data_IF_164031388064
#
_entry.id   IF_164031388064
#
_cell.length_a   1.000
_cell.length_b   1.000
_cell.length_c   1.000
_cell.angle_alpha   90.00
_cell.angle_beta   90.00
_cell.angle_gamma   90.00
#
_symmetry.space_group_name_H-M   'P 1'
#
loop_
_entity.id
_entity.type
_entity.pdbx_description
1 polymer ?
#
# COMPACT_ATOMS: atom_id res chain seq x y z
N UNK A 1 22.77 -5.97 50.77
CA UNK A 1 22.84 -6.88 49.21
C UNK A 1 21.79 -6.41 48.98
N UNK A 2 21.13 -5.66 48.10
CA UNK A 2 19.95 -5.94 47.39
C UNK A 2 20.19 -7.47 46.25
N UNK A 3 19.74 -8.61 46.91
CA UNK A 3 20.05 -9.80 45.80
C UNK A 3 18.99 -9.19 44.54
N UNK A 4 19.33 -10.02 43.60
CA UNK A 4 18.84 -9.59 42.38
C UNK A 4 17.07 -10.48 42.63
N UNK A 5 16.30 -9.46 42.02
CA UNK A 5 15.03 -9.14 42.12
C UNK A 5 14.17 -10.11 40.54
N UNK A 6 13.30 -10.70 40.66
CA UNK A 6 12.86 -11.59 39.24
C UNK A 6 11.17 -10.73 39.06
N UNK A 7 10.94 -10.25 38.32
CA UNK A 7 9.74 -9.97 37.98
C UNK A 7 8.86 -10.85 37.16
N UNK A 8 7.50 -10.99 37.58
CA UNK A 8 6.65 -11.33 36.58
C UNK A 8 5.38 -10.83 36.03
N UNK A 9 5.71 -10.61 34.64
CA UNK A 9 4.72 -9.22 34.04
C UNK A 9 3.52 -10.16 32.50
N UNK A 10 2.61 -9.95 33.35
CA UNK A 10 1.23 -10.53 32.36
C UNK A 10 0.61 -9.29 31.42
N UNK A 11 0.83 -9.74 30.32
CA UNK A 11 -0.77 -8.74 30.09
C UNK A 11 -1.83 -8.77 30.16
N UNK A 12 -2.08 -10.04 30.70
CA UNK A 12 -3.88 -10.11 31.34
C UNK A 12 -4.06 -9.23 32.39
N UNK A 13 -2.88 -9.05 32.88
CA UNK A 13 -2.60 -7.76 34.51
C UNK A 13 -2.62 -6.13 34.30
N UNK A 14 -2.24 -6.16 32.68
CA UNK A 14 -2.02 -4.45 32.39
C UNK A 14 -2.99 -3.74 32.89
N UNK A 15 -2.72 -2.71 33.51
CA UNK A 15 -3.66 -1.46 33.77
C UNK A 15 -4.18 -1.02 32.45
N UNK A 16 -3.96 -0.16 31.48
CA UNK A 16 -4.19 0.55 30.15
C UNK A 16 -3.37 -0.56 29.24
N UNK A 17 -3.59 -0.66 27.74
CA UNK A 17 -3.83 -0.93 26.65
C UNK A 17 -4.03 -2.62 25.89
N UNK A 18 -3.46 -2.74 25.07
CA UNK A 18 -4.44 -4.32 24.57
C UNK A 18 -3.02 -5.22 24.52
N UNK A 19 -3.12 -6.47 24.68
CA UNK A 19 -1.93 -7.41 24.38
C UNK A 19 -0.71 -6.86 23.48
N UNK A 20 -1.17 -6.52 22.52
CA UNK A 20 0.39 -5.74 21.73
C UNK A 20 1.02 -4.81 22.54
N UNK A 21 0.14 -3.72 22.80
CA UNK A 21 0.76 -2.75 23.43
C UNK A 21 0.19 -2.01 24.66
N UNK A 22 0.65 -2.37 25.89
CA UNK A 22 -0.08 -2.29 27.36
C UNK A 22 1.27 -1.90 28.45
N UNK A 23 0.50 -1.41 29.16
CA UNK A 23 1.05 -0.98 30.54
C UNK A 23 1.15 -1.37 31.70
N UNK A 24 2.04 -2.34 31.94
CA UNK A 24 2.18 -2.98 33.47
C UNK A 24 2.40 -1.73 34.44
N UNK A 25 1.66 -1.85 35.89
CA UNK A 25 2.17 -1.17 37.24
C UNK A 25 2.11 -2.27 38.67
N UNK A 26 3.10 -2.15 38.89
CA UNK A 26 3.30 -2.80 39.99
C UNK A 26 2.25 -2.47 41.14
N UNK A 27 1.88 -3.05 42.72
CA UNK A 27 0.87 -2.22 43.36
C UNK A 27 1.57 -1.13 44.06
N UNK A 28 3.10 -1.40 43.73
CA UNK A 28 3.64 -0.40 44.89
C UNK A 28 4.62 0.40 43.96
N UNK A 29 5.58 1.40 43.50
CA UNK A 29 6.32 2.16 43.01
C UNK A 29 7.91 0.96 43.48
N UNK A 30 8.52 0.12 42.39
CA UNK A 30 9.94 -0.39 42.86
C UNK A 30 10.82 0.31 42.79
N UNK A 31 11.52 0.48 43.55
CA UNK A 31 12.38 1.16 43.98
C UNK A 31 14.07 0.37 43.46
N UNK A 32 14.27 0.86 42.68
CA UNK A 32 15.50 0.02 41.72
C UNK A 32 16.87 0.98 42.20
N UNK A 33 18.33 0.11 42.81
CA UNK A 33 19.68 1.15 42.45
C UNK A 33 20.05 0.99 41.05
N UNK A 34 21.07 1.43 40.93
CA UNK A 34 21.65 0.65 39.57
C UNK A 34 21.80 -0.80 39.82
N UNK A 35 21.35 -1.12 37.86
CA UNK A 35 20.87 -2.51 37.90
C UNK A 35 21.48 -2.66 36.69
N UNK A 36 21.21 -4.23 35.93
CA UNK A 36 21.20 -4.60 34.70
C UNK A 36 19.80 -5.72 35.17
N UNK A 37 18.55 -5.22 34.06
CA UNK A 37 17.42 -5.94 33.49
C UNK A 37 17.69 -6.62 32.58
N UNK A 38 17.41 -8.13 32.58
CA UNK A 38 17.52 -9.28 31.69
C UNK A 38 16.00 -9.87 31.06
N UNK A 39 15.91 -9.28 30.19
CA UNK A 39 14.22 -10.37 29.54
C UNK A 39 14.73 -12.11 30.07
N UNK A 40 14.35 -12.71 30.71
CA UNK A 40 14.77 -13.86 31.04
C UNK A 40 14.41 -14.83 30.70
N UNK A 41 12.39 -14.86 30.56
CA UNK A 41 11.76 -15.80 29.56
C UNK A 41 10.71 -14.87 29.26
N UNK A 42 10.21 -15.00 27.56
CA UNK A 42 9.13 -14.61 26.83
C UNK A 42 8.34 -15.91 26.56
N UNK A 43 6.82 -15.79 26.68
CA UNK A 43 5.89 -16.64 26.44
C UNK A 43 4.72 -16.14 25.66
N UNK A 44 4.45 -16.49 24.30
CA UNK A 44 3.69 -16.00 23.67
C UNK A 44 3.11 -17.17 22.58
N UNK A 45 1.75 -16.81 22.99
CA UNK A 45 0.84 -17.59 22.16
C UNK A 45 1.07 -17.00 20.42
N UNK A 46 0.98 -18.56 20.02
CA UNK A 46 1.17 -17.78 18.11
C UNK A 46 -0.22 -17.80 17.77
N UNK A 47 -1.12 -16.91 17.93
CA UNK A 47 -2.93 -16.70 17.73
C UNK A 47 -3.30 -16.55 16.29
N UNK A 48 -1.77 -15.62 15.86
CA UNK A 48 -2.02 -14.81 14.50
C UNK A 48 -2.15 -15.78 13.39
N UNK A 49 -3.24 -15.17 12.41
CA UNK A 49 -2.98 -16.07 11.15
C UNK A 49 -2.13 -15.56 10.15
N UNK A 50 -1.61 -16.69 8.85
CA UNK A 50 -1.08 -15.75 8.09
C UNK A 50 -1.52 -14.84 7.16
N UNK A 51 -2.64 -14.31 7.26
CA UNK A 51 -2.93 -12.48 7.00
C UNK A 51 -3.58 -12.50 8.15
N UNK A 52 -2.76 -10.97 8.55
CA UNK A 52 -3.11 -10.26 9.89
C UNK A 52 -3.67 -8.60 9.66
N UNK A 53 -3.24 -7.96 10.18
CA UNK A 53 -3.59 -6.45 10.03
C UNK A 53 -2.63 -5.84 9.15
N UNK A 54 -1.23 -6.49 9.51
CA UNK A 54 -0.07 -5.60 8.84
C UNK A 54 0.24 -6.34 8.07
N UNK A 55 -0.14 -7.62 6.95
CA UNK A 55 0.37 -7.52 5.50
C UNK A 55 -1.28 -8.47 4.79
N UNK A 56 -1.85 -7.48 4.93
CA UNK A 56 -3.71 -8.03 4.24
C UNK A 56 -3.65 -7.08 3.12
N UNK A 57 -3.16 -6.24 2.29
CA UNK A 57 -3.18 -5.25 1.05
C UNK A 57 -2.06 -6.35 0.26
N UNK A 58 -2.56 -6.44 -1.00
CA UNK A 58 -2.25 -6.17 -2.01
C UNK A 58 -2.61 -4.66 -3.21
N UNK A 59 -1.42 -4.34 -3.56
CA UNK A 59 -1.70 -2.78 -4.17
C UNK A 59 -1.12 -3.26 -5.78
N UNK A 60 -2.60 -3.09 -6.60
CA UNK A 60 -2.66 -3.59 -8.16
C UNK A 60 -2.76 -2.11 -8.46
N UNK A 61 -1.86 -2.46 -10.06
CA UNK A 61 -2.65 -1.22 -10.94
C UNK A 61 -3.02 -2.11 -12.13
N UNK A 62 -3.70 -1.77 -12.89
CA UNK A 62 -4.26 -2.30 -14.00
C UNK A 62 -4.60 -1.47 -15.13
N UNK A 63 -3.59 -2.19 -16.40
CA UNK A 63 -4.21 -1.56 -17.52
C UNK A 63 -5.40 -0.90 -18.18
N UNK A 64 -6.51 -0.45 -17.80
CA UNK A 64 -7.84 -0.88 -18.40
C UNK A 64 -8.08 -0.42 -19.59
N UNK A 65 -9.24 -1.01 -20.33
CA UNK A 65 -9.12 -0.41 -21.85
C UNK A 65 -10.30 0.99 -21.04
N UNK A 66 -9.37 2.13 -21.91
CA UNK A 66 -9.41 3.32 -21.34
C UNK A 66 -10.74 3.85 -20.19
N UNK A 67 -9.90 4.05 -19.24
CA UNK A 67 -10.47 5.01 -18.40
C UNK A 67 -9.85 6.20 -17.61
N UNK A 68 -10.32 7.28 -17.64
CA UNK A 68 -9.72 8.50 -17.00
C UNK A 68 -11.04 9.13 -16.04
N UNK A 69 -10.14 9.59 -15.02
CA UNK A 69 -11.25 10.55 -13.63
C UNK A 69 -10.29 11.38 -13.70
N UNK A 70 -11.55 12.01 -13.85
CA UNK A 70 -11.30 13.56 -13.64
C UNK A 70 -11.52 14.57 -13.01
N UNK A 71 -10.75 14.54 -11.53
CA UNK A 71 -11.51 14.90 -10.32
C UNK A 71 -12.05 16.52 -10.97
N UNK A 72 -11.47 16.97 -11.12
CA UNK A 72 -11.53 18.36 -11.40
C UNK A 72 -12.49 18.50 -13.10
N UNK A 73 -13.14 19.87 -13.65
CA UNK A 73 -13.42 19.37 -15.28
C UNK A 73 -12.21 19.95 -16.17
N UNK A 74 -12.28 19.04 -16.86
CA UNK A 74 -11.28 18.77 -17.81
C UNK A 74 -11.51 19.90 -19.30
N UNK A 75 -10.47 20.22 -19.71
CA UNK A 75 -10.89 21.31 -20.80
C UNK A 75 -10.16 21.00 -22.31
N UNK A 76 -10.85 21.26 -23.23
CA UNK A 76 -10.34 20.85 -24.60
C UNK A 76 -10.63 22.26 -25.77
N UNK A 77 -9.67 22.90 -25.91
CA UNK A 77 -8.98 23.62 -26.16
C UNK A 77 -9.56 23.82 -28.17
N UNK A 78 -10.41 24.15 -28.57
CA UNK A 78 -11.03 23.84 -30.05
C UNK A 78 -10.88 24.78 -30.91
N UNK A 79 -10.23 25.11 -31.96
CA UNK A 79 -10.06 25.74 -32.87
C UNK A 79 -11.32 25.82 -34.21
N UNK A 80 -12.20 26.20 -34.40
CA UNK A 80 -13.38 25.93 -35.62
C UNK A 80 -13.64 26.95 -36.46
N UNK A 81 -13.82 26.38 -37.91
CA UNK A 81 -14.19 27.39 -39.00
C UNK A 81 -15.50 26.89 -39.03
N UNK A 82 -16.29 27.68 -38.99
CA UNK A 82 -17.79 28.23 -39.64
C UNK A 82 -18.34 29.22 -40.15
N UNK A 83 -18.63 28.76 -41.66
CA UNK A 83 -18.92 29.65 -42.63
C UNK A 83 -17.78 30.45 -42.97
N UNK A 84 -16.54 30.04 -42.91
CA UNK A 84 -15.46 30.71 -42.85
C UNK A 84 -15.01 31.96 -42.00
N UNK A 85 -15.76 31.39 -41.15
CA UNK A 85 -15.30 32.83 -39.58
C UNK A 85 -14.28 31.70 -38.69
N UNK A 86 -13.13 31.62 -38.34
CA UNK A 86 -12.24 30.64 -37.06
C UNK A 86 -12.79 31.47 -35.77
N UNK A 87 -12.75 30.54 -35.35
CA UNK A 87 -13.04 31.21 -33.86
C UNK A 87 -12.53 29.71 -32.82
N UNK A 88 -11.92 30.60 -31.71
CA UNK A 88 -11.54 29.76 -30.26
C UNK A 88 -12.10 29.10 -29.24
N UNK A 89 -13.12 28.29 -29.05
CA UNK A 89 -14.07 27.67 -28.29
C UNK A 89 -13.39 26.67 -26.56
N UNK A 90 -13.43 27.09 -25.99
CA UNK A 90 -12.74 26.36 -25.05
C UNK A 90 -14.05 25.08 -24.57
N UNK A 91 -14.22 24.11 -24.52
CA UNK A 91 -15.50 22.90 -24.47
C UNK A 91 -14.27 22.17 -23.12
N UNK A 92 -15.58 22.54 -22.20
CA UNK A 92 -15.09 21.68 -20.85
C UNK A 92 -16.33 20.32 -20.80
N UNK A 93 -15.24 19.41 -19.85
CA UNK A 93 -15.81 18.14 -19.96
C UNK A 93 -16.27 17.93 -18.17
N UNK A 94 -17.37 17.47 -17.55
CA UNK A 94 -17.88 17.58 -16.25
C UNK A 94 -16.63 16.52 -15.08
N UNK A 95 -16.34 16.68 -14.07
CA UNK A 95 -16.09 15.76 -13.64
C UNK A 95 -16.82 14.64 -13.22
N UNK A 96 -15.95 13.41 -13.64
CA UNK A 96 -16.22 12.48 -13.61
C UNK A 96 -15.44 11.36 -13.56
N UNK A 97 -15.46 9.64 -13.99
CA UNK A 97 -15.20 8.69 -14.18
C UNK A 97 -15.87 8.32 -15.83
N UNK A 98 -15.19 8.19 -16.72
CA UNK A 98 -15.20 7.88 -18.13
C UNK A 98 -14.74 6.64 -18.69
N UNK A 99 -15.30 5.85 -18.90
CA UNK A 99 -14.79 5.01 -20.23
C UNK A 99 -14.84 5.36 -20.95
N UNK A 100 -14.82 4.98 -22.48
CA UNK A 100 -14.31 5.23 -24.31
C UNK A 100 -15.78 5.56 -24.57
N UNK A 101 -16.84 5.42 -23.60
CA UNK A 101 -18.30 5.21 -24.35
C UNK A 101 -19.06 6.19 -24.09
N UNK A 102 -18.88 6.51 -22.32
CA UNK A 102 -19.41 7.77 -21.60
C UNK A 102 -18.40 8.51 -21.83
N UNK A 103 -17.09 8.73 -22.19
CA UNK A 103 -16.53 9.77 -22.64
C UNK A 103 -16.77 10.41 -23.67
N UNK A 104 -17.33 9.67 -24.73
CA UNK A 104 -17.63 10.36 -26.47
C UNK A 104 -19.11 10.77 -26.37
N UNK A 105 -19.82 10.53 -24.88
CA UNK A 105 -21.07 10.89 -24.91
C UNK A 105 -21.03 12.43 -24.24
N UNK A 106 -19.98 12.36 -23.15
CA UNK A 106 -19.65 13.76 -22.77
C UNK A 106 -19.24 14.50 -23.67
N UNK A 107 -18.32 14.41 -24.54
CA UNK A 107 -17.89 15.16 -25.83
C UNK A 107 -18.64 15.26 -26.29
N UNK A 108 -19.48 14.27 -26.60
CA UNK A 108 -20.65 14.71 -27.95
C UNK A 108 -21.70 16.09 -27.02
N UNK A 109 -21.79 15.78 -26.14
CA UNK A 109 -22.72 17.01 -25.23
C UNK A 109 -21.94 18.61 -24.59
N UNK A 110 -20.64 18.47 -24.70
CA UNK A 110 -19.98 19.45 -24.50
C UNK A 110 -19.94 20.01 -26.14
N UNK A 111 -19.46 19.50 -26.88
CA UNK A 111 -18.75 20.06 -28.20
C UNK A 111 -20.78 20.42 -28.37
N UNK A 112 -21.81 20.35 -28.61
CA UNK A 112 -22.98 20.44 -28.78
C UNK A 112 -23.52 20.42 -30.15
N UNK A 113 -24.47 20.57 -30.72
CA UNK A 113 -25.08 20.42 -31.98
C UNK A 113 -24.01 20.61 -33.12
N UNK A 114 -24.35 19.48 -34.13
CA UNK A 114 -23.14 19.50 -35.51
C UNK A 114 -21.93 18.81 -35.12
N UNK A 115 -21.64 18.24 -33.93
CA UNK A 115 -20.72 17.49 -33.56
C UNK A 115 -21.09 15.88 -33.40
N UNK A 116 -20.49 14.71 -33.81
CA UNK A 116 -20.88 13.49 -33.50
C UNK A 116 -19.54 12.99 -32.66
N UNK A 117 -19.72 12.33 -31.64
CA UNK A 117 -18.30 11.59 -31.20
C UNK A 117 -18.86 10.40 -31.30
N UNK A 118 -17.96 9.32 -32.04
CA UNK A 118 -18.19 7.87 -31.64
C UNK A 118 -16.76 7.44 -30.90
N UNK A 119 -17.06 6.26 -30.32
CA UNK A 119 -16.06 5.69 -29.46
C UNK A 119 -15.65 4.04 -30.36
N UNK A 120 -14.97 3.64 -30.54
CA UNK A 120 -14.45 2.66 -31.43
C UNK A 120 -13.13 1.87 -30.29
N UNK A 121 -13.58 0.72 -29.70
CA UNK A 121 -12.50 -0.25 -28.59
C UNK A 121 -12.11 -1.09 -29.95
N UNK A 122 -10.70 -0.90 -29.45
CA UNK A 122 -9.82 -1.80 -30.90
C UNK A 122 -9.35 -2.49 -29.93
N UNK A 123 -9.71 -4.29 -30.52
CA UNK A 123 -9.15 -5.36 -29.11
C UNK A 123 -7.60 -5.59 -28.96
N UNK A 124 -6.72 -5.58 -27.94
CA UNK A 124 -5.79 -5.50 -27.24
C UNK A 124 -4.99 -3.95 -27.93
N UNK A 125 -5.76 -2.61 -28.00
CA UNK A 125 -5.04 -1.78 -28.21
C UNK A 125 -6.15 -0.68 -27.68
N UNK A 126 -5.43 0.95 -27.22
CA UNK A 126 -6.21 2.14 -27.48
C UNK A 126 -7.14 2.08 -27.87
N UNK A 127 -8.28 3.05 -27.33
CA UNK A 127 -9.49 2.77 -28.24
C UNK A 127 -9.53 4.26 -28.66
N UNK A 128 -10.02 4.54 -30.06
CA UNK A 128 -10.14 5.91 -30.60
C UNK A 128 -11.46 6.47 -30.70
N UNK A 129 -11.90 8.17 -30.20
CA UNK A 129 -12.83 8.58 -30.22
C UNK A 129 -12.68 9.54 -31.94
N UNK A 130 -13.36 9.20 -32.77
CA UNK A 130 -14.12 9.60 -34.19
C UNK A 130 -15.03 11.05 -33.85
N UNK A 131 -14.23 11.96 -34.12
CA UNK A 131 -15.07 13.21 -33.95
C UNK A 131 -15.70 13.86 -35.51
N UNK A 132 -16.88 13.75 -35.61
CA UNK A 132 -17.27 13.76 -36.92
C UNK A 132 -18.31 14.95 -37.08
N UNK A 133 -18.15 16.53 -38.27
CA UNK A 133 -19.27 17.29 -38.44
C UNK A 133 -18.54 18.20 -39.61
N UNK A 134 -19.57 19.38 -40.05
CA UNK A 134 -19.02 19.46 -41.15
C UNK A 134 -18.18 20.50 -41.21
N UNK A 135 -17.93 21.42 -40.09
CA UNK A 135 -17.14 22.60 -39.95
C UNK A 135 -15.59 21.77 -39.84
N UNK A 136 -14.59 22.73 -40.25
CA UNK A 136 -13.08 22.67 -40.43
C UNK A 136 -12.84 22.57 -38.54
N UNK A 137 -12.26 21.93 -38.34
CA UNK A 137 -11.86 22.05 -36.58
C UNK A 137 -10.33 21.52 -35.97
N UNK A 138 -9.86 21.86 -34.93
CA UNK A 138 -8.92 21.59 -34.69
C UNK A 138 -8.97 21.36 -33.31
N UNK A 139 -8.34 20.27 -32.50
CA UNK A 139 -8.14 20.60 -31.15
C UNK A 139 -6.56 20.84 -30.83
N UNK A 140 -6.59 21.58 -29.86
CA UNK A 140 -4.81 22.35 -29.76
C UNK A 140 -4.45 21.45 -28.93
N UNK A 141 -3.04 21.46 -29.31
CA UNK A 141 -1.95 20.59 -27.83
C UNK A 141 -1.81 21.75 -27.27
N UNK A 142 -1.03 21.03 -26.19
CA UNK A 142 -0.64 21.85 -24.80
C UNK A 142 0.75 22.57 -25.62
N UNK A 143 1.52 22.19 -26.50
CA UNK A 143 2.23 22.77 -26.76
C UNK A 143 2.21 23.78 -27.81
N UNK A 144 1.24 23.68 -29.04
CA UNK A 144 0.58 24.87 -29.33
C UNK A 144 -0.12 26.13 -28.60
N UNK A 145 -0.67 25.45 -27.78
CA UNK A 145 -1.50 26.55 -26.32
C UNK A 145 -0.10 27.64 -26.07
N UNK A 146 0.94 26.84 -25.17
CA UNK A 146 1.66 27.30 -24.90
C UNK A 146 2.93 28.29 -25.34
N UNK A 147 2.95 27.97 -26.83
CA UNK A 147 3.63 28.58 -28.07
C UNK A 147 2.97 29.78 -28.39
N UNK A 148 1.98 29.69 -28.69
CA UNK A 148 0.96 30.53 -28.70
C UNK A 148 0.49 31.75 -27.65
N UNK A 149 0.41 31.71 -26.78
CA UNK A 149 0.25 31.80 -25.46
C UNK A 149 -1.03 32.90 -25.03
N UNK A 150 -2.12 32.39 -26.22
CA UNK A 150 -3.08 33.05 -25.71
C UNK A 150 -4.23 32.21 -26.41
N UNK A 151 -4.90 32.01 -26.05
CA UNK A 151 -6.45 31.35 -26.93
C UNK A 151 -7.57 31.88 -26.53
N UNK A 152 -8.83 32.30 -27.38
CA UNK A 152 -9.74 33.04 -27.67
C UNK A 152 -9.92 34.52 -27.04
N UNK A 153 -8.33 35.10 -26.81
CA UNK A 153 -8.21 36.22 -26.76
C UNK A 153 -7.17 36.33 -25.38
N UNK A 154 -7.15 35.32 -24.19
CA UNK A 154 -6.97 34.96 -23.44
C UNK A 154 -5.63 34.40 -23.12
N UNK A 155 -5.06 34.79 -22.10
CA UNK A 155 -3.39 34.32 -21.73
C UNK A 155 -3.80 32.92 -21.74
N UNK A 156 -2.83 32.10 -21.97
CA UNK A 156 -2.89 30.90 -21.62
C UNK A 156 -1.93 30.82 -20.55
N UNK A 157 -2.10 30.48 -19.07
CA UNK A 157 -1.31 29.97 -18.04
C UNK A 157 -0.88 28.83 -17.95
N UNK A 158 0.77 29.10 -18.14
CA UNK A 158 1.24 27.77 -18.38
C UNK A 158 1.33 26.84 -16.57
N UNK A 159 0.63 27.32 -15.03
CA UNK A 159 0.96 26.45 -14.18
C UNK A 159 -0.50 26.24 -13.71
N UNK A 160 -1.32 26.58 -14.79
CA UNK A 160 -2.72 25.57 -14.22
C UNK A 160 -3.79 25.00 -15.82
N UNK A 161 -2.39 24.83 -16.90
CA UNK A 161 -3.01 24.50 -18.41
C UNK A 161 -3.60 23.04 -18.17
N UNK A 162 -4.63 22.93 -18.30
CA UNK A 162 -5.06 21.12 -18.45
C UNK A 162 -5.77 21.48 -20.12
N UNK A 163 -5.37 20.36 -20.74
CA UNK A 163 -5.78 20.35 -22.15
C UNK A 163 -6.44 18.70 -22.17
N UNK A 164 -6.50 18.46 -23.63
CA UNK A 164 -7.20 17.27 -23.91
C UNK A 164 -6.40 15.97 -23.40
N UNK A 165 -4.92 16.09 -23.73
CA UNK A 165 -4.02 15.24 -23.32
C UNK A 165 -4.65 14.51 -21.98
N UNK A 166 -4.62 15.45 -20.70
CA UNK A 166 -5.44 15.10 -19.13
C UNK A 166 -6.65 14.32 -19.41
N UNK A 167 -7.19 14.88 -20.62
CA UNK A 167 -8.70 13.86 -20.67
C UNK A 167 -8.83 12.30 -21.51
N UNK A 168 -7.82 12.58 -22.87
CA UNK A 168 -7.46 11.28 -23.49
C UNK A 168 -6.24 10.25 -22.91
N UNK A 169 -5.71 10.98 -21.94
CA UNK A 169 -4.46 9.72 -21.30
C UNK A 169 -3.48 9.63 -22.19
N UNK A 170 -3.13 10.33 -23.28
CA UNK A 170 -1.75 10.23 -23.93
C UNK A 170 -1.67 11.67 -24.51
N UNK A 171 -0.53 11.89 -25.02
CA UNK A 171 0.32 13.51 -25.66
C UNK A 171 -0.53 13.46 -26.46
N UNK A 172 -1.10 14.67 -26.92
CA UNK A 172 -1.85 15.26 -27.87
C UNK A 172 -1.07 16.06 -28.73
N UNK A 173 -0.75 15.51 -29.94
CA UNK A 173 -0.54 16.78 -31.17
C UNK A 173 -1.73 17.64 -31.67
N UNK A 174 -1.45 18.75 -32.18
CA UNK A 174 -3.15 19.18 -32.87
C UNK A 174 -3.91 17.98 -33.59
N UNK A 175 -4.75 18.05 -33.36
CA UNK A 175 -5.21 16.78 -33.84
C UNK A 175 -6.92 17.33 -34.12
N UNK A 176 -7.47 16.35 -35.41
CA UNK A 176 -8.74 16.89 -36.25
C UNK A 176 -9.46 14.68 -36.99
N UNK A 177 -10.39 14.77 -36.39
CA UNK A 177 -11.00 13.55 -36.88
C UNK A 177 -10.57 12.66 -36.13
N UNK A 178 -9.67 12.37 -35.86
CA UNK A 178 -9.70 10.87 -34.95
C UNK A 178 -8.52 10.88 -33.78
N UNK A 179 -8.58 10.83 -32.53
CA UNK A 179 -8.40 10.90 -31.03
C UNK A 179 -7.72 9.52 -30.77
N UNK A 180 -6.65 9.84 -30.54
CA UNK A 180 -6.21 8.15 -29.58
C UNK A 180 -6.13 8.59 -28.43
N UNK A 181 -6.76 7.46 -27.55
CA UNK A 181 -7.15 7.10 -26.21
C UNK A 181 -6.14 6.39 -25.87
N UNK A 182 -5.21 7.03 -24.14
CA UNK A 182 -4.40 6.28 -23.77
C UNK A 182 -4.38 5.41 -23.16
N UNK A 183 -3.89 4.65 -21.97
CA UNK A 183 -4.50 3.87 -21.30
C UNK A 183 -4.92 4.50 -20.00
N UNK A 184 -5.99 4.38 -19.45
CA UNK A 184 -6.07 4.31 -18.12
C UNK A 184 -5.31 3.30 -17.31
N UNK A 185 -4.50 3.76 -16.10
CA UNK A 185 -4.15 2.95 -15.16
C UNK A 185 -5.19 2.90 -14.01
N UNK A 186 -5.86 2.35 -13.35
CA UNK A 186 -6.80 1.82 -12.51
C UNK A 186 -5.74 1.28 -11.55
N UNK A 187 -5.94 2.26 -10.24
CA UNK A 187 -5.59 1.93 -9.08
C UNK A 187 -5.82 1.26 -7.96
N UNK A 188 -5.67 -0.12 -7.58
CA UNK A 188 -6.71 -0.62 -6.11
C UNK A 188 -5.76 -1.33 -5.31
N UNK A 189 -5.99 -1.12 -3.89
CA UNK A 189 -5.78 -1.89 -2.65
C UNK A 189 -6.78 -3.51 -2.64
N UNK A 190 -6.49 -4.56 -3.54
CA UNK A 190 -7.10 -5.80 -3.35
C UNK A 190 -6.92 -6.34 -1.64
N UNK A 191 -7.81 -6.48 -0.74
CA UNK A 191 -7.96 -6.56 0.63
C UNK A 191 -7.97 -7.65 1.31
N UNK A 192 -7.06 -8.83 1.36
CA UNK A 192 -7.20 -9.93 1.89
C UNK A 192 -7.77 -9.88 3.18
N UNK A 193 -8.65 -11.12 3.49
CA UNK A 193 -9.40 -11.55 4.93
C UNK A 193 -8.50 -12.03 5.34
N UNK A 194 -8.66 -11.23 7.41
CA UNK A 194 -7.64 -11.62 8.16
C UNK A 194 -7.66 -13.02 8.31
N UNK A 195 -6.93 -14.12 8.60
CA UNK A 195 -6.99 -15.53 9.19
C UNK A 195 -6.28 -16.28 8.81
N UNK A 196 -6.24 -17.80 9.22
CA UNK A 196 -5.04 -18.69 8.65
C UNK A 196 -5.29 -19.27 7.56
N UNK A 197 -4.50 -19.57 6.71
CA UNK A 197 -5.12 -20.21 5.49
C UNK A 197 -3.74 -21.47 5.37
N UNK A 198 -4.86 -22.30 4.31
CA UNK A 198 -3.80 -23.29 3.63
C UNK A 198 -2.36 -22.73 2.11
N UNK A 199 -2.52 -23.35 1.57
CA UNK A 199 -1.90 -22.75 0.59
C UNK A 199 -2.87 -23.12 -0.64
N UNK A 200 -3.59 -23.75 -0.83
CA UNK A 200 -5.23 -23.53 -1.74
C UNK A 200 -5.98 -22.61 -1.08
N UNK A 201 -6.15 -22.43 0.15
CA UNK A 201 -7.19 -21.20 0.63
C UNK A 201 -6.73 -19.96 0.10
N UNK A 202 -5.51 -19.54 0.53
CA UNK A 202 -4.68 -18.49 -0.04
C UNK A 202 -4.83 -18.17 -1.24
N UNK A 203 -4.75 -18.74 -2.35
CA UNK A 203 -4.93 -18.58 -3.54
C UNK A 203 -6.05 -18.63 -3.89
N UNK A 204 -7.41 -18.91 -3.29
CA UNK A 204 -8.51 -19.15 -3.50
C UNK A 204 -9.11 -17.51 -2.77
N UNK A 205 -8.63 -17.20 -1.88
CA UNK A 205 -9.08 -15.96 -1.06
C UNK A 205 -8.65 -14.53 -2.41
N UNK A 206 -7.13 -14.80 -2.55
CA UNK A 206 -7.07 -14.09 -3.73
C UNK A 206 -6.91 -13.86 -4.88
N UNK A 207 -7.83 -14.95 -5.35
CA UNK A 207 -8.82 -14.76 -6.78
C UNK A 207 -10.00 -14.27 -6.26
N UNK A 208 -10.63 -14.93 -5.17
CA UNK A 208 -12.14 -13.67 -5.01
C UNK A 208 -11.59 -12.11 -4.87
N UNK A 209 -10.73 -12.08 -3.93
CA UNK A 209 -10.29 -10.55 -3.96
C UNK A 209 -10.24 -10.00 -5.06
N UNK A 210 -8.80 -10.29 -5.93
CA UNK A 210 -8.77 -9.95 -7.34
C UNK A 210 -9.96 -9.79 -8.26
N UNK A 211 -11.03 -10.51 -7.74
CA UNK A 211 -12.53 -10.59 -8.88
C UNK A 211 -13.45 -9.61 -8.24
N UNK A 212 -13.36 -8.74 -6.82
CA UNK A 212 -13.95 -8.20 -6.04
C UNK A 212 -14.07 -6.89 -6.48
N UNK A 213 -15.12 -6.38 -7.31
CA UNK A 213 -15.61 -4.84 -7.89
C UNK A 213 -16.18 -5.47 -9.47
N UNK A 214 -17.02 -4.79 -9.74
CA UNK A 214 -17.55 -4.03 -11.31
C UNK A 214 -16.84 -3.49 -11.91
N UNK A 215 -16.51 -4.47 -13.52
CA UNK A 215 -15.65 -3.88 -14.70
C UNK A 215 -14.36 -3.80 -14.72
N UNK A 216 -13.94 -5.01 -13.66
CA UNK A 216 -12.34 -5.08 -13.45
C UNK A 216 -12.10 -6.84 -14.24
N UNK A 217 -11.11 -6.95 -15.18
CA UNK A 217 -10.76 -8.29 -15.53
C UNK A 217 -10.70 -9.22 -14.86
N UNK A 218 -11.22 -10.53 -15.23
CA UNK A 218 -11.19 -11.35 -14.58
C UNK A 218 -10.06 -12.53 -14.55
N UNK A 219 -9.48 -12.19 -13.21
CA UNK A 219 -8.64 -12.64 -12.46
C UNK A 219 -8.17 -14.25 -12.35
N UNK A 220 -7.62 -15.08 -12.93
CA UNK A 220 -7.12 -16.34 -12.82
C UNK A 220 -5.73 -16.59 -11.38
N UNK A 221 -5.99 -17.08 -10.23
CA UNK A 221 -5.20 -17.60 -9.38
C UNK A 221 -4.67 -18.99 -9.21
N UNK A 222 -3.58 -19.37 -9.66
CA UNK A 222 -2.70 -20.95 -9.66
C UNK A 222 -1.83 -20.70 -8.96
N UNK A 223 -1.62 -21.70 -8.46
CA UNK A 223 -0.66 -22.58 -7.55
C UNK A 223 0.06 -23.66 -8.21
N UNK A 224 1.73 -23.36 -8.53
CA UNK A 224 2.08 -24.59 -8.92
C UNK A 224 2.60 -25.58 -7.28
N UNK A 225 2.21 -26.79 -7.64
CA UNK A 225 2.44 -27.96 -6.89
C UNK A 225 3.50 -28.03 -6.42
N UNK A 226 4.67 -28.31 -7.29
CA UNK A 226 5.90 -28.47 -7.39
C UNK A 226 6.64 -27.53 -6.85
N UNK A 227 6.59 -26.47 -6.57
CA UNK A 227 7.26 -25.18 -6.45
C UNK A 227 6.69 -24.04 -5.80
N UNK A 228 5.73 -24.36 -5.36
CA UNK A 228 4.81 -23.53 -4.22
C UNK A 228 4.42 -22.36 -4.19
N UNK A 229 4.81 -21.63 -5.74
CA UNK A 229 4.82 -20.58 -6.21
C UNK A 229 3.24 -20.37 -6.60
N UNK A 230 2.61 -18.82 -6.45
CA UNK A 230 1.36 -18.44 -7.03
C UNK A 230 1.91 -17.76 -8.30
N UNK A 231 0.75 -17.93 -9.31
CA UNK A 231 0.74 -17.02 -10.77
C UNK A 231 -0.53 -16.66 -10.87
N UNK A 232 -0.63 -15.17 -11.42
CA UNK A 232 -1.70 -14.69 -10.92
C UNK A 232 -1.75 -14.21 -12.59
N UNK A 233 -3.20 -14.46 -13.40
CA UNK A 233 -3.07 -14.10 -15.13
C UNK A 233 -4.89 -13.51 -14.47
N UNK A 234 -4.63 -12.74 -15.66
CA UNK A 234 -6.05 -12.21 -16.26
C UNK A 234 -6.27 -12.68 -17.22
N UNK A 235 -7.83 -12.41 -18.15
CA UNK A 235 -8.67 -12.61 -19.56
C UNK A 235 -7.89 -11.48 -20.39
N UNK A 236 -7.64 -10.80 -19.78
CA UNK A 236 -7.31 -9.59 -20.84
C UNK A 236 -5.82 -9.82 -21.34
N UNK A 237 -5.32 -9.20 -22.42
CA UNK A 237 -4.21 -8.92 -23.29
C UNK A 237 -3.58 -7.57 -22.13
N UNK A 238 -4.57 -6.94 -22.13
CA UNK A 238 -3.92 -5.52 -21.16
C UNK A 238 -2.73 -6.08 -19.62
N UNK A 239 -2.10 -5.36 -19.52
CA UNK A 239 -0.87 -5.31 -18.47
C UNK A 239 -1.02 -5.23 -17.05
N UNK A 240 -1.39 -5.96 -15.92
CA UNK A 240 -1.24 -5.71 -14.56
C UNK A 240 -0.34 -5.45 -14.05
N UNK A 241 0.09 -5.19 -13.10
CA UNK A 241 1.05 -4.84 -11.94
C UNK A 241 0.76 -4.63 -10.57
N UNK A 242 1.97 -5.54 -10.17
CA UNK A 242 1.74 -5.47 -8.28
C UNK A 242 2.82 -4.96 -7.99
N UNK A 243 2.63 -3.94 -7.04
CA UNK A 243 4.02 -3.48 -6.35
C UNK A 243 3.94 -3.70 -4.84
N UNK A 244 5.24 -3.46 -4.78
CA UNK A 244 6.01 -4.53 -3.56
C UNK A 244 6.31 -3.65 -2.39
N UNK A 245 6.00 -5.04 -1.30
CA UNK A 245 6.70 -3.45 -0.23
C UNK A 245 7.88 -2.90 -0.60
N UNK A 246 8.77 -3.40 -1.24
CA UNK A 246 10.22 -2.99 -1.61
C UNK A 246 9.78 -1.28 -1.76
N UNK A 247 8.95 -1.23 -3.15
CA UNK A 247 8.66 -0.21 -3.65
C UNK A 247 8.01 0.60 -2.97
N UNK A 248 6.84 0.15 -1.93
CA UNK A 248 5.71 0.86 -1.13
C UNK A 248 6.88 1.77 0.52
N UNK A 249 7.79 0.84 0.94
CA UNK A 249 8.67 1.63 1.63
C UNK A 249 9.63 2.77 0.95
N UNK A 250 9.83 3.02 0.28
CA UNK A 250 10.46 3.55 -0.72
C UNK A 250 9.83 5.18 -0.97
N UNK A 251 8.66 4.99 -1.60
CA UNK A 251 7.61 5.67 -1.61
C UNK A 251 6.18 5.88 -1.01
N UNK A 252 6.63 5.58 0.42
CA UNK A 252 5.46 5.92 1.66
C UNK A 252 4.20 6.74 1.38
N UNK A 253 4.23 7.41 0.43
CA UNK A 253 2.87 8.70 -0.05
C UNK A 253 2.46 8.60 -1.25
N UNK A 254 2.50 7.87 -1.73
CA UNK A 254 3.15 7.34 -3.47
C UNK A 254 1.75 6.61 -4.04
N UNK A 255 1.21 5.76 -3.18
CA UNK A 255 0.47 4.62 -3.97
C UNK A 255 -1.15 5.94 -4.20
N UNK A 256 -1.52 6.26 -5.43
CA UNK A 256 -2.83 6.49 -5.69
C UNK A 256 -3.64 6.84 -5.04
N UNK A 257 -3.81 7.42 -4.78
CA UNK A 257 -5.41 7.61 -3.50
C UNK A 257 -5.23 7.46 -2.61
N UNK A 258 -3.91 6.74 -1.58
CA UNK A 258 -4.09 6.03 -0.56
C UNK A 258 -2.78 6.64 0.16
N UNK A 259 -3.38 7.33 1.49
CA UNK A 259 -2.46 8.07 2.51
C UNK A 259 -2.03 6.67 3.93
N UNK A 260 -2.96 6.29 3.61
CA UNK A 260 -2.57 4.97 4.93
C UNK A 260 -1.35 4.28 4.95
N UNK A 261 -0.43 3.70 6.22
CA UNK A 261 -0.02 2.87 5.97
C UNK A 261 -0.03 1.68 4.96
N UNK A 262 1.42 1.14 4.47
CA UNK A 262 1.62 0.07 3.62
C UNK A 262 1.52 -1.17 4.34
N UNK A 263 0.57 -2.01 4.18
CA UNK A 263 0.39 -3.40 4.98
C UNK A 263 0.40 -4.15 3.63
N UNK A 264 1.69 -5.05 3.09
CA UNK A 264 1.60 -5.31 1.78
C UNK A 264 1.78 -7.06 1.95
N UNK A 265 0.79 -7.69 1.15
CA UNK A 265 0.63 -9.15 1.44
C UNK A 265 1.87 -10.00 0.65
N UNK A 266 2.63 -9.18 0.01
CA UNK A 266 3.92 -9.65 -1.25
C UNK A 266 4.64 -10.79 -0.42
N UNK A 267 5.18 -10.68 1.10
CA UNK A 267 5.76 -11.50 1.56
C UNK A 267 5.09 -12.70 1.91
N UNK A 268 3.85 -12.84 1.77
CA UNK A 268 3.03 -13.62 1.96
C UNK A 268 2.55 -15.05 0.82
N UNK A 269 2.68 -13.85 -0.31
CA UNK A 269 2.08 -14.92 -1.42
C UNK A 269 3.25 -14.65 -2.35
N UNK A 270 4.59 -14.17 -2.02
CA UNK A 270 5.34 -14.44 -2.78
C UNK A 270 5.82 -13.82 -3.77
N UNK A 271 4.95 -12.99 -3.94
CA UNK A 271 5.45 -11.15 -5.11
C UNK A 271 5.96 -10.53 -4.98
N UNK A 272 7.59 -11.03 -4.60
CA UNK A 272 8.71 -10.11 -3.99
C UNK A 272 9.88 -10.03 -4.64
N UNK A 273 10.77 -9.40 -4.33
CA UNK A 273 12.05 -9.09 -5.38
C UNK A 273 12.70 -8.13 -6.03
N UNK A 274 11.33 -7.34 -6.56
CA UNK A 274 11.44 -6.44 -7.66
C UNK A 274 10.31 -5.28 -6.73
N UNK A 275 10.42 -4.20 -7.14
CA UNK A 275 9.52 -2.93 -7.32
C UNK A 275 8.54 -3.12 -7.44
N UNK A 276 8.16 -3.53 -9.02
CA UNK A 276 6.77 -3.92 -9.43
C UNK A 276 7.15 -5.08 -10.25
N UNK A 277 6.14 -5.75 -10.13
CA UNK A 277 5.96 -6.94 -11.00
C UNK A 277 5.08 -6.16 -12.17
N UNK A 278 4.65 -7.03 -13.52
CA UNK A 278 4.18 -6.04 -14.55
C UNK A 278 4.12 -7.45 -15.99
N UNK A 279 2.99 -7.50 -16.37
CA UNK A 279 2.47 -8.24 -17.40
C UNK A 279 0.94 -8.96 -17.13
N UNK A 280 0.78 -9.56 -18.03
CA UNK A 280 -0.65 -10.19 -18.19
C UNK A 280 -0.96 -12.15 -17.45
N UNK A 281 -0.08 -12.35 -17.46
CA UNK A 281 0.26 -13.16 -16.18
C UNK A 281 1.83 -13.02 -15.29
N UNK A 282 1.45 -12.98 -14.08
CA UNK A 282 2.80 -12.65 -12.90
C UNK A 282 3.03 -14.35 -12.71
N UNK A 283 4.54 -14.48 -12.14
CA UNK A 283 4.59 -15.63 -11.29
C UNK A 283 5.48 -15.29 -9.92
N UNK A 284 4.99 -15.54 -8.84
CA UNK A 284 5.61 -14.94 -7.59
C UNK A 284 7.22 -15.56 -8.07
N UNK A 285 8.27 -14.97 -7.31
CA UNK A 285 9.46 -14.97 -7.28
C UNK A 285 9.45 -16.10 -5.90
N UNK A 286 9.00 -15.84 -4.63
CA UNK A 286 9.26 -16.96 -4.18
C UNK A 286 8.02 -17.68 -3.53
N UNK A 287 8.11 -18.84 -2.87
CA UNK A 287 6.73 -19.85 -2.83
C UNK A 287 5.67 -18.91 -1.67
N UNK A 288 4.82 -19.29 -1.37
CA UNK A 288 4.09 -19.11 -0.68
C UNK A 288 4.43 -18.90 1.14
N UNK A 289 4.46 -18.04 1.87
CA UNK A 289 4.62 -17.62 3.26
C UNK A 289 3.78 -17.61 4.32
N UNK A 290 3.33 -18.83 4.87
CA UNK A 290 1.74 -18.30 5.80
C UNK A 290 2.84 -18.12 7.18
N UNK A 291 3.58 -17.69 7.04
CA UNK A 291 4.03 -17.15 8.91
C UNK A 291 3.90 -15.64 8.86
N UNK A 292 3.33 -15.25 9.17
CA UNK A 292 3.12 -13.90 9.51
C UNK A 292 4.39 -13.14 10.01
N UNK A 293 4.86 -13.43 11.14
CA UNK A 293 5.80 -12.87 11.18
C UNK A 293 7.20 -13.99 11.76
N UNK A 294 8.34 -13.65 10.81
CA UNK A 294 9.74 -14.19 11.10
C UNK A 294 9.65 -14.15 12.72
N UNK A 295 10.06 -12.92 13.07
CA UNK A 295 11.03 -12.02 13.85
C UNK A 295 9.62 -11.49 14.81
N UNK A 296 9.66 -11.23 15.79
CA UNK A 296 9.06 -9.69 16.76
C UNK A 296 9.86 -8.87 17.59
N UNK A 297 9.20 -7.96 17.93
CA UNK A 297 10.81 -6.93 18.65
C UNK A 297 9.61 -6.85 20.15
N UNK A 298 9.84 -6.78 21.37
CA UNK A 298 9.19 -6.20 22.17
C UNK A 298 10.01 -4.82 22.47
N UNK A 299 9.46 -4.08 22.61
CA UNK A 299 10.13 -2.77 23.23
C UNK A 299 9.48 -2.02 24.29
N UNK A 300 10.03 -1.70 24.74
CA UNK A 300 9.67 -1.27 26.26
C UNK A 300 10.41 0.18 27.10
N UNK A 301 9.93 0.93 28.15
CA UNK A 301 10.09 1.91 28.24
C UNK A 301 11.00 1.68 29.63
N UNK A 302 11.51 0.70 30.14
CA UNK A 302 12.77 0.30 30.57
C UNK A 302 13.89 0.37 29.84
N UNK A 303 13.83 0.37 28.54
CA UNK A 303 14.84 0.85 27.38
C UNK A 303 15.39 2.15 27.11
N UNK A 304 14.62 3.50 27.72
CA UNK A 304 14.93 5.06 27.24
C UNK A 304 16.24 5.36 27.12
N UNK A 305 17.35 4.40 27.30
CA UNK A 305 18.84 4.62 27.52
C UNK A 305 19.74 3.57 26.71
N UNK A 306 18.91 2.69 25.77
CA UNK A 306 20.14 1.49 25.25
C UNK A 306 20.20 1.99 23.88
N UNK A 307 21.07 1.24 23.50
CA UNK A 307 22.10 1.81 22.69
C UNK A 307 21.82 0.47 21.45
N UNK A 308 20.40 -0.38 21.70
CA UNK A 308 19.61 -1.21 20.47
C UNK A 308 18.96 -0.48 19.80
N UNK A 309 19.35 -0.81 18.19
CA UNK A 309 18.78 -0.36 16.88
C UNK A 309 18.30 -0.94 16.71
N UNK A 310 16.66 -1.51 16.11
CA UNK A 310 15.82 -1.54 15.68
C UNK A 310 16.20 -1.75 13.83
N UNK A 311 15.64 -2.38 13.33
CA UNK A 311 15.52 -2.60 11.06
C UNK A 311 15.27 -1.57 10.87
N UNK A 312 14.83 -0.54 11.50
CA UNK A 312 13.58 0.65 10.97
C UNK A 312 13.90 1.75 11.76
N UNK A 313 15.31 1.53 13.21
CA UNK A 313 15.72 2.78 13.13
C UNK A 313 15.26 3.17 15.18
N UNK A 314 14.29 1.69 15.49
CA UNK A 314 13.46 1.84 16.56
C UNK A 314 14.66 1.90 17.82
N UNK A 315 14.66 2.36 18.52
CA UNK A 315 16.15 2.46 19.83
C UNK A 315 15.67 1.93 21.46
N UNK A 316 14.42 1.50 21.04
CA UNK A 316 13.77 1.20 22.76
C UNK A 316 13.07 -0.64 22.85
N UNK A 317 14.05 -1.48 21.63
CA UNK A 317 14.14 -2.82 22.02
C UNK A 317 14.65 -3.36 22.93
N UNK A 318 14.04 -4.01 23.66
CA UNK A 318 14.15 -4.48 24.88
C UNK A 318 14.84 -6.34 24.48
N UNK A 319 13.80 -6.47 23.71
CA UNK A 319 13.93 -7.90 23.10
C UNK A 319 13.97 -8.06 21.84
N UNK A 320 14.86 -9.10 21.07
CA UNK A 320 14.31 -9.90 19.47
C UNK A 320 14.03 -11.24 20.09
N UNK A 321 12.56 -11.21 19.08
CA UNK A 321 12.14 -12.93 19.67
C UNK A 321 11.50 -13.55 18.51
N UNK A 322 12.41 -14.49 17.98
CA UNK A 322 12.36 -15.24 16.65
C UNK A 322 10.99 -16.43 16.93
N UNK A 323 10.71 -16.30 15.94
CA UNK A 323 9.00 -17.21 15.92
C UNK A 323 9.57 -18.24 14.69
N UNK A 324 9.37 -19.12 15.47
CA UNK A 324 9.54 -20.97 14.73
C UNK A 324 7.94 -21.52 14.04
N UNK A 325 7.77 -22.87 13.31
CA UNK A 325 6.45 -22.88 13.02
C UNK A 325 5.36 -23.65 14.20
N UNK A 326 5.91 -23.36 15.68
CA UNK A 326 5.31 -23.60 17.18
C UNK A 326 4.29 -22.97 17.35
N UNK A 327 3.38 -23.76 18.23
CA UNK A 327 1.63 -23.11 18.49
C UNK A 327 1.99 -22.18 19.98
N UNK A 328 3.28 -21.84 19.98
CA UNK A 328 4.01 -20.91 21.53
C UNK A 328 5.51 -20.64 20.75
N UNK A 329 5.29 -18.99 21.34
CA UNK A 329 6.75 -18.99 21.46
C UNK A 329 7.50 -19.09 22.85
N UNK A 330 8.36 -19.99 23.30
CA UNK A 330 9.21 -19.84 24.58
C UNK A 330 10.44 -19.25 24.50
N UNK A 331 11.17 -18.45 24.38
CA UNK A 331 12.03 -17.76 24.20
C UNK A 331 12.73 -17.67 25.79
N UNK A 332 13.56 -18.50 26.07
CA UNK A 332 14.62 -18.44 27.71
C UNK A 332 16.00 -18.44 27.21
N UNK A 333 16.75 -17.66 26.30
CA UNK A 333 18.02 -17.48 26.06
C UNK A 333 17.96 -15.92 26.49
N UNK A 334 18.90 -15.42 27.58
CA UNK A 334 19.52 -14.54 27.95
C UNK A 334 20.78 -14.38 27.69
N UNK A 335 21.35 -13.58 27.04
CA UNK A 335 23.03 -13.50 26.90
C UNK A 335 23.63 -12.67 28.02
N UNK A 336 24.81 -12.70 28.80
CA UNK A 336 25.36 -12.00 29.34
C UNK A 336 25.34 -10.51 28.87
N UNK A 337 25.28 -10.26 27.60
CA UNK A 337 25.28 -9.06 27.23
C UNK A 337 23.84 -8.08 26.33
N UNK A 338 22.87 -9.16 26.75
CA UNK A 338 22.01 -8.72 26.50
C UNK A 338 21.08 -8.40 27.69
N UNK A 339 21.16 -7.29 28.03
CA UNK A 339 21.06 -6.35 29.23
C UNK A 339 20.35 -5.08 29.01
N UNK A 340 19.81 -4.66 29.31
CA UNK A 340 18.88 -3.19 29.31
C UNK A 340 19.64 -2.19 31.10
N UNK A 341 20.77 -1.17 30.74
CA UNK A 341 21.50 -0.83 31.92
C UNK A 341 20.27 0.29 32.57
N UNK A 342 19.82 0.06 34.00
CA UNK A 342 19.20 0.44 34.86
C UNK A 342 20.09 2.16 35.49
N UNK A 343 19.46 3.02 35.50
CA UNK A 343 19.89 4.18 37.07
C UNK A 343 19.51 3.85 38.03
N UNK A 344 19.62 4.06 38.85
CA UNK A 344 18.97 4.56 40.40
C UNK A 344 17.38 4.86 40.01
N UNK A 345 16.60 4.38 40.40
CA UNK A 345 14.56 4.82 39.70
C UNK A 345 14.18 4.42 40.42
N UNK A 346 12.73 4.80 40.48
CA UNK A 346 11.43 4.49 40.70
C UNK A 346 10.59 3.93 39.67
N UNK A 347 10.53 2.79 39.61
CA UNK A 347 9.61 2.10 38.25
C UNK A 347 8.28 2.14 39.13
N UNK A 348 6.82 2.73 38.39
CA UNK A 348 6.45 2.93 38.78
C UNK A 348 4.78 2.19 37.62
N UNK A 349 5.17 2.20 36.24
CA UNK A 349 4.80 1.77 35.29
C UNK A 349 5.94 1.19 34.48
N UNK A 350 5.60 0.62 33.66
CA UNK A 350 6.54 -0.03 31.92
C UNK A 350 5.49 -0.64 30.97
N UNK A 351 5.99 0.14 29.92
CA UNK A 351 5.03 0.04 29.02
C UNK A 351 5.84 -1.19 27.70
N UNK A 352 5.11 -1.53 27.51
CA UNK A 352 5.55 -2.94 26.65
C UNK A 352 5.13 -2.96 25.10
N UNK A 353 5.56 -2.57 24.06
CA UNK A 353 4.57 -2.94 23.18
C UNK A 353 5.40 -4.09 21.76
N UNK A 354 4.74 -4.89 21.47
CA UNK A 354 5.40 -5.67 20.64
C UNK A 354 5.08 -5.43 19.05
N UNK A 355 6.12 -5.34 18.25
CA UNK A 355 6.00 -4.75 16.90
C UNK A 355 6.99 -6.16 15.72
N UNK A 356 6.18 -5.86 14.80
CA UNK A 356 7.34 -6.33 13.52
C UNK A 356 8.43 -5.99 13.49
N UNK A 357 9.06 -6.18 12.19
CA UNK A 357 10.43 -5.67 11.78
C UNK A 357 10.30 -4.53 11.38
N UNK A 358 8.94 -3.74 10.40
CA UNK A 358 8.47 -2.44 10.18
C UNK A 358 8.37 -1.33 11.56
N UNK A 359 7.82 -2.21 12.50
CA UNK A 359 7.88 -1.53 13.58
C UNK A 359 6.26 -0.92 13.87
N UNK A 360 5.49 -1.82 13.33
CA UNK A 360 3.92 -1.81 13.30
C UNK A 360 4.06 -2.78 14.76
N UNK A 361 2.49 -2.18 15.02
CA UNK A 361 1.80 -3.25 16.57
C UNK A 361 1.57 -4.39 16.46
N UNK A 362 1.62 -5.17 16.66
CA UNK A 362 1.34 -6.87 16.47
C UNK A 362 -0.15 -7.20 17.40
N UNK A 363 -0.80 -7.24 16.58
CA UNK A 363 -2.17 -7.69 17.44
C UNK A 363 -1.87 -9.40 17.88
N UNK A 364 -2.24 -9.71 18.63
CA UNK A 364 -2.01 -11.35 19.71
C UNK A 364 -2.63 -11.51 20.74
N UNK A 365 -2.84 -12.23 21.02
CA UNK A 365 -3.33 -12.99 22.31
C UNK A 365 -2.28 -12.32 23.79
N UNK A 366 -3.04 -12.68 24.71
CA UNK A 366 -2.34 -12.32 26.00
C UNK A 366 -1.05 -12.90 26.12
N UNK A 367 -0.29 -13.00 26.42
CA UNK A 367 1.30 -13.09 26.72
C UNK A 367 1.90 -13.12 28.23
N UNK A 368 3.03 -13.05 28.07
CA UNK A 368 3.99 -12.99 29.98
C UNK A 368 5.45 -13.28 29.26
N UNK A 369 5.99 -12.03 29.85
CA UNK A 369 7.10 -12.51 30.02
C UNK A 369 7.68 -12.23 31.63
N UNK A 370 9.26 -12.96 31.99
CA UNK A 370 9.69 -12.18 32.76
C UNK A 370 11.34 -11.06 33.25
N UNK A 371 11.36 -10.58 34.02
CA UNK A 371 12.32 -9.99 33.83
C UNK A 371 13.38 -9.73 35.18
N UNK A 372 14.94 -10.51 35.45
CA UNK A 372 15.60 -10.30 36.36
C UNK A 372 16.47 -8.76 36.63
N UNK A 373 15.94 -8.38 37.27
CA UNK A 373 17.04 -7.36 37.80
C UNK A 373 18.38 -7.84 38.52
N UNK A 374 19.31 -7.22 38.54
CA UNK A 374 20.52 -7.73 39.11
C UNK A 374 21.38 -6.53 39.22
N UNK A 375 21.70 -6.15 40.62
CA UNK A 375 22.76 -5.43 41.08
C UNK A 375 23.41 -5.29 40.78
N UNK A 376 24.03 -3.49 39.65
CA UNK A 376 25.95 -3.82 39.50
C UNK A 376 26.90 -4.28 40.71
N UNK A 377 26.67 -4.21 42.04
CA UNK A 377 27.85 -4.74 43.14
C UNK A 377 27.76 -6.08 43.15
N UNK A 378 26.88 -6.59 42.27
CA UNK A 378 26.83 -8.65 42.26
C UNK A 378 27.46 -9.08 40.52
N UNK A 379 28.17 -8.31 40.18
CA UNK A 379 29.04 -8.55 38.77
C UNK A 379 30.51 -8.33 38.63
#
# INVERSE_FOLDING_TARGET
MQGARKLYIDSRAAKEGTSGDFVWSPDRPLSVGKCRAFIDAVHMPVTWGGITSNNKYLYVAEELPFLTVLPTAGNVYLRETIAGVTSDRLVTIQPAIYDGVNLAAALATALGAGYAVAYTAVASQLGTLTITTANTWVILSRATLLRDGKFGGSIVQKSSLQDASDILGTTLTDASGVLTLGHGVGYRRVVLSKGSYTFDSIATELQTQLNTGTDLPSYTVAKNALTGRLSISNTNTLKFYIYTSQYLDRNPYSFQGYSDPFYSSDEVTGFTGVDRLEGNTLTAASHINLLAYHTLFINSTLGSHNDSIGPVSQSTIARKVVIDNGSFVNDFHSQPYDYIQLDKQSISAIRFRVTDWRGNSVEMSPWSLSIILVPEDEF
#
